data_IF_076210808103
#
_entry.id   IF_076210808103
#
_cell.length_a   1.000
_cell.length_b   1.000
_cell.length_c   1.000
_cell.angle_alpha   90.00
_cell.angle_beta   90.00
_cell.angle_gamma   90.00
#
_symmetry.space_group_name_H-M   'P 1'
#
loop_
_entity.id
_entity.type
_entity.pdbx_description
1 polymer ?
#
# COMPACT_ATOMS: atom_id res chain seq x y z
N UNK A 1 -49.67 58.56 -28.59
CA UNK A 1 -49.08 57.61 -26.93
C UNK A 1 -49.11 56.26 -26.46
N UNK A 2 -49.83 55.50 -27.52
CA UNK A 2 -49.90 54.10 -27.02
C UNK A 2 -48.78 53.17 -27.81
N UNK A 3 -48.22 53.60 -28.85
CA UNK A 3 -47.02 52.75 -29.77
C UNK A 3 -45.62 52.64 -28.56
N UNK A 4 -45.58 53.98 -28.00
CA UNK A 4 -43.99 53.53 -26.90
C UNK A 4 -44.00 52.82 -25.86
N UNK A 5 -45.16 52.76 -25.18
CA UNK A 5 -45.43 51.76 -23.84
C UNK A 5 -45.23 50.47 -24.17
N UNK A 6 -45.60 49.87 -25.46
CA UNK A 6 -45.81 48.23 -25.78
C UNK A 6 -44.34 47.77 -26.04
N UNK A 7 -43.75 48.90 -26.55
CA UNK A 7 -41.97 48.50 -26.41
C UNK A 7 -40.82 48.57 -25.62
N UNK A 8 -41.53 49.53 -24.11
CA UNK A 8 -40.96 49.43 -23.47
C UNK A 8 -40.92 48.42 -22.34
N UNK A 9 -42.61 47.45 -22.46
CA UNK A 9 -42.84 46.41 -21.62
C UNK A 9 -42.25 44.86 -22.33
N UNK A 10 -41.87 45.02 -23.60
CA UNK A 10 -41.23 43.50 -24.34
C UNK A 10 -39.46 43.75 -24.25
N UNK A 11 -39.11 44.99 -24.31
CA UNK A 11 -37.56 44.96 -23.92
C UNK A 11 -37.34 44.51 -22.12
N UNK A 12 -38.41 44.75 -21.57
CA UNK A 12 -38.38 44.60 -19.61
C UNK A 12 -38.42 43.28 -19.67
N UNK A 13 -39.36 42.04 -20.79
CA UNK A 13 -39.65 40.76 -20.70
C UNK A 13 -38.38 39.90 -21.10
N UNK A 14 -37.52 40.34 -22.13
CA UNK A 14 -36.29 39.73 -22.46
C UNK A 14 -35.14 39.84 -21.67
N UNK A 15 -35.12 40.94 -20.56
CA UNK A 15 -34.07 40.59 -19.51
C UNK A 15 -33.92 39.50 -18.74
N UNK A 16 -35.71 39.38 -18.38
CA UNK A 16 -36.23 38.32 -17.18
C UNK A 16 -35.37 36.90 -18.31
N UNK A 17 -34.95 36.41 -19.30
CA UNK A 17 -34.59 35.15 -19.76
C UNK A 17 -33.22 35.29 -19.34
N UNK A 18 -32.28 35.72 -18.34
CA UNK A 18 -30.57 35.32 -18.50
C UNK A 18 -31.06 33.49 -17.68
N UNK A 19 -30.57 32.50 -18.45
CA UNK A 19 -30.16 31.52 -17.74
C UNK A 19 -29.39 32.10 -16.44
N UNK A 20 -29.81 31.18 -15.71
CA UNK A 20 -29.24 30.98 -14.65
C UNK A 20 -28.20 29.87 -14.59
N UNK A 21 -27.00 30.34 -15.37
CA UNK A 21 -25.70 29.22 -15.29
C UNK A 21 -25.75 29.31 -13.45
N UNK A 22 -25.89 28.05 -13.21
CA UNK A 22 -25.87 27.06 -12.23
C UNK A 22 -24.23 27.17 -12.35
N UNK A 23 -23.39 27.78 -11.63
CA UNK A 23 -22.32 27.66 -11.58
C UNK A 23 -21.82 26.43 -11.34
N UNK A 24 -21.71 24.95 -11.99
CA UNK A 24 -21.12 23.27 -11.89
C UNK A 24 -19.96 23.73 -11.02
N UNK A 25 -20.28 22.99 -9.29
CA UNK A 25 -19.02 23.10 -9.11
C UNK A 25 -17.82 22.46 -9.55
N UNK A 26 -16.32 23.36 -10.00
CA UNK A 26 -15.63 22.70 -10.44
C UNK A 26 -15.30 21.45 -9.67
N UNK A 27 -15.62 20.51 -10.53
CA UNK A 27 -15.43 19.09 -10.00
C UNK A 27 -13.42 18.76 -9.78
N UNK A 28 -13.41 18.39 -8.50
CA UNK A 28 -12.11 18.54 -8.12
C UNK A 28 -11.35 17.23 -7.99
N UNK A 29 -10.65 16.52 -8.06
CA UNK A 29 -9.61 15.68 -8.40
C UNK A 29 -8.27 15.28 -7.64
N UNK A 30 -8.29 13.96 -7.47
CA UNK A 30 -7.32 13.74 -6.41
C UNK A 30 -6.78 12.43 -7.55
N UNK A 31 -5.82 12.24 -7.88
CA UNK A 31 -5.00 11.13 -8.57
C UNK A 31 -3.92 10.46 -7.55
N UNK A 32 -4.04 9.76 -7.77
CA UNK A 32 -3.21 8.23 -7.03
C UNK A 32 -2.59 7.40 -7.77
N UNK A 33 -1.47 7.36 -7.60
CA UNK A 33 -0.60 6.52 -8.68
C UNK A 33 0.29 5.38 -7.68
N UNK A 34 0.59 4.03 -7.02
CA UNK A 34 1.42 3.76 -6.59
C UNK A 34 1.06 2.38 -6.16
N UNK A 35 1.42 1.81 -4.93
CA UNK A 35 1.04 0.68 -3.99
C UNK A 35 0.09 0.05 -4.47
N UNK A 36 0.12 -1.19 -4.89
CA UNK A 36 -1.12 -2.23 -4.91
C UNK A 36 -1.43 -2.71 -3.66
N UNK A 37 -0.83 -2.60 -2.39
CA UNK A 37 -1.07 -3.17 -1.06
C UNK A 37 -2.19 -1.97 -0.51
N UNK A 38 -1.57 -1.36 -1.02
CA UNK A 38 -2.84 0.11 -0.33
C UNK A 38 -3.71 0.51 -1.24
N UNK A 39 -3.86 -0.64 -2.48
CA UNK A 39 -4.91 0.01 -3.54
C UNK A 39 -6.60 -0.33 -2.68
N UNK A 40 -6.86 -1.37 -1.97
CA UNK A 40 -8.20 -1.39 -1.59
C UNK A 40 -8.30 -0.40 -0.21
N UNK A 41 -7.42 -0.37 0.37
CA UNK A 41 -7.63 0.46 1.72
C UNK A 41 -7.91 2.13 1.13
N UNK A 42 -6.98 3.01 -0.28
CA UNK A 42 -7.08 4.16 -0.59
C UNK A 42 -8.51 3.99 -1.20
N UNK A 43 -9.23 2.78 -1.32
CA UNK A 43 -10.53 2.77 -2.11
C UNK A 43 -11.56 3.18 -1.03
N UNK A 44 -11.40 2.52 -0.43
CA UNK A 44 -12.51 2.43 1.18
C UNK A 44 -11.99 3.51 2.10
N UNK A 45 -11.07 4.70 1.81
CA UNK A 45 -10.69 6.04 2.16
C UNK A 45 -11.42 6.78 1.24
N UNK A 46 -11.17 6.58 0.09
CA UNK A 46 -11.65 7.91 -0.83
C UNK A 46 -13.68 7.63 -1.34
N UNK A 47 -13.68 6.23 -1.15
CA UNK A 47 -15.60 6.72 -0.24
C UNK A 47 -16.12 7.19 0.61
N UNK A 48 -15.50 6.95 1.80
CA UNK A 48 -15.49 6.91 3.22
C UNK A 48 -15.61 8.89 3.15
N UNK A 49 -14.39 9.62 2.50
CA UNK A 49 -13.83 10.88 2.71
C UNK A 49 -15.23 11.24 1.39
N UNK A 50 -15.42 10.73 0.48
CA UNK A 50 -16.05 11.51 -0.78
C UNK A 50 -17.85 11.00 -0.15
N UNK A 51 -18.58 10.49 0.80
CA UNK A 51 -19.32 10.72 0.91
C UNK A 51 -19.62 11.92 2.08
N UNK A 52 -18.78 12.73 2.33
CA UNK A 52 -18.64 14.22 3.08
C UNK A 52 -18.69 15.24 2.15
N UNK A 53 -18.00 15.10 0.86
CA UNK A 53 -17.85 15.75 -0.56
C UNK A 53 -18.30 15.15 -1.89
N UNK A 54 -19.46 15.73 -2.59
CA UNK A 54 -19.64 15.04 -3.83
C UNK A 54 -19.07 15.50 -4.88
N UNK A 55 -18.72 16.86 -4.71
CA UNK A 55 -17.81 17.13 -6.04
C UNK A 55 -15.90 16.90 -6.03
N UNK A 56 -15.57 15.89 -5.09
CA UNK A 56 -14.20 15.74 -4.98
C UNK A 56 -14.14 14.25 -5.82
N UNK A 57 -13.66 13.51 -6.84
CA UNK A 57 -13.10 12.21 -7.68
C UNK A 57 -11.66 11.86 -7.29
N UNK A 58 -12.23 10.78 -6.95
CA UNK A 58 -10.46 10.31 -7.08
C UNK A 58 -10.28 9.50 -8.28
N UNK A 59 -8.70 9.46 -8.68
CA UNK A 59 -8.58 8.16 -9.87
C UNK A 59 -7.70 7.55 -8.79
N UNK A 60 -7.56 6.08 -8.60
CA UNK A 60 -6.47 5.33 -8.14
C UNK A 60 -5.91 4.62 -9.27
N UNK A 61 -4.86 4.66 -9.17
CA UNK A 61 -4.30 3.62 -10.10
C UNK A 61 -2.45 2.75 -8.88
N UNK A 62 -2.83 1.33 -8.90
CA UNK A 62 -2.03 0.61 -8.50
C UNK A 62 -0.95 -0.42 -9.17
N UNK A 63 0.41 0.19 -9.56
CA UNK A 63 0.93 -0.60 -10.68
C UNK A 63 2.50 -1.32 -9.58
N UNK A 64 2.31 -0.43 -8.91
CA UNK A 64 3.06 -0.54 -7.67
C UNK A 64 3.99 0.23 -7.21
N UNK A 65 4.49 0.09 -6.15
CA UNK A 65 4.92 1.39 -5.66
C UNK A 65 6.48 1.94 -5.70
N UNK A 66 6.87 1.26 -7.36
CA UNK A 66 7.99 1.83 -7.87
C UNK A 66 7.13 3.09 -9.24
N UNK A 67 6.15 3.36 -9.17
CA UNK A 67 5.60 4.23 -10.24
C UNK A 67 5.30 5.47 -9.58
N UNK A 68 5.16 5.53 -8.01
CA UNK A 68 4.74 6.54 -7.33
C UNK A 68 5.78 8.03 -7.25
N UNK A 69 7.24 7.27 -7.20
CA UNK A 69 8.15 8.67 -7.60
C UNK A 69 7.92 9.51 -8.80
N UNK A 70 8.04 8.95 -9.98
CA UNK A 70 7.77 9.29 -11.17
C UNK A 70 6.36 9.77 -11.58
N UNK A 71 5.42 9.28 -11.01
CA UNK A 71 3.99 9.81 -11.27
C UNK A 71 3.96 11.11 -10.56
N UNK A 72 4.84 11.05 -9.15
CA UNK A 72 4.62 12.51 -8.09
C UNK A 72 5.61 13.65 -9.07
N UNK A 73 7.06 13.07 -9.54
CA UNK A 73 7.82 14.18 -9.99
C UNK A 73 7.12 14.82 -11.53
N UNK A 74 6.82 14.03 -12.07
CA UNK A 74 5.92 14.62 -13.05
C UNK A 74 4.69 15.61 -13.00
N UNK A 75 4.05 15.37 -11.96
CA UNK A 75 3.05 15.72 -11.78
C UNK A 75 1.27 15.39 -12.26
N UNK A 76 1.75 13.95 -12.68
CA UNK A 76 0.75 12.75 -12.91
C UNK A 76 -0.25 12.41 -12.05
N UNK A 77 0.40 12.59 -11.08
CA UNK A 77 -0.45 12.03 -9.24
C UNK A 77 -0.45 13.14 -8.16
N UNK A 78 -1.21 13.22 -7.58
CA UNK A 78 -0.77 14.29 -5.97
C UNK A 78 -0.55 13.51 -5.33
N UNK A 79 -0.71 12.17 -4.83
CA UNK A 79 -0.36 11.47 -3.81
C UNK A 79 -0.04 9.37 -4.71
N UNK A 80 0.80 9.34 -3.78
CA UNK A 80 1.92 8.66 -4.13
C UNK A 80 2.37 7.21 -3.07
N UNK A 81 1.03 6.37 -3.16
CA UNK A 81 1.25 5.48 -1.80
C UNK A 81 1.94 4.02 -2.07
N UNK A 82 3.16 4.15 -0.85
CA UNK A 82 4.13 3.26 -0.91
C UNK A 82 4.21 2.40 0.61
N UNK A 83 4.72 1.24 -0.14
CA UNK A 83 4.58 0.24 0.69
C UNK A 83 5.78 0.01 1.07
N UNK A 84 6.45 0.62 1.17
CA UNK A 84 7.79 1.54 1.70
C UNK A 84 8.48 2.63 1.60
N UNK A 85 9.60 2.94 2.33
CA UNK A 85 10.21 4.29 1.98
C UNK A 85 10.58 4.23 0.20
N UNK A 86 10.81 5.52 -0.14
CA UNK A 86 11.40 5.69 -1.55
C UNK A 86 12.92 5.39 -1.28
N UNK A 87 13.54 5.22 -2.55
CA UNK A 87 14.95 4.79 -1.87
C UNK A 87 15.75 6.13 -2.44
N UNK A 88 16.65 5.78 -2.04
CA UNK A 88 17.97 7.27 -2.27
C UNK A 88 17.55 7.94 -3.56
N UNK A 89 17.93 6.96 -4.84
CA UNK A 89 17.91 7.27 -6.48
C UNK A 89 16.87 7.63 -6.27
N UNK A 90 15.51 7.42 -6.07
CA UNK A 90 13.92 7.82 -6.23
C UNK A 90 13.85 9.11 -5.77
N UNK A 91 14.62 9.22 -4.56
CA UNK A 91 13.97 10.20 -3.87
C UNK A 91 15.45 11.77 -4.39
N UNK A 92 16.32 11.53 -4.75
CA UNK A 92 17.40 12.43 -5.37
C UNK A 92 16.65 12.42 -7.02
N UNK A 93 16.23 11.24 -7.86
CA UNK A 93 15.95 12.22 -8.94
C UNK A 93 14.38 13.00 -8.78
N UNK A 94 13.14 12.47 -7.91
CA UNK A 94 12.06 12.98 -7.68
C UNK A 94 12.98 14.72 -6.91
N UNK A 95 14.45 15.21 -6.53
CA UNK A 95 14.69 16.12 -6.17
C UNK A 95 15.02 16.79 -7.37
N UNK A 96 15.69 16.57 -8.56
CA UNK A 96 16.35 16.66 -9.62
C UNK A 96 15.22 17.47 -10.44
N UNK A 97 14.02 16.90 -10.21
CA UNK A 97 12.93 17.28 -11.13
C UNK A 97 12.26 18.45 -10.51
N UNK A 98 11.84 18.34 -9.29
CA UNK A 98 10.56 19.25 -8.49
C UNK A 98 11.58 20.57 -7.69
N UNK A 99 13.03 20.51 -7.54
CA UNK A 99 13.75 21.28 -7.04
C UNK A 99 13.81 21.32 -5.20
N UNK A 100 12.89 20.05 -5.05
CA UNK A 100 12.81 19.64 -3.58
C UNK A 100 12.43 18.32 -3.59
N UNK A 101 12.41 17.86 -1.88
CA UNK A 101 11.66 16.53 -1.11
C UNK A 101 10.41 16.38 -1.06
N UNK A 102 10.43 15.51 -2.01
CA UNK A 102 8.47 15.37 -1.78
C UNK A 102 8.20 15.34 -0.21
N UNK A 103 7.20 14.90 0.13
CA UNK A 103 6.64 15.70 1.21
C UNK A 103 6.12 14.01 1.56
N UNK A 104 5.73 13.12 2.63
CA UNK A 104 5.68 12.03 3.86
C UNK A 104 5.02 12.20 4.60
N UNK A 105 3.82 11.19 4.53
CA UNK A 105 3.45 10.84 5.72
C UNK A 105 3.31 9.64 6.03
N UNK A 106 3.44 9.19 7.05
CA UNK A 106 2.91 7.58 7.38
C UNK A 106 1.60 7.29 7.93
N UNK A 107 0.76 6.17 7.18
CA UNK A 107 -0.38 5.83 7.04
C UNK A 107 -0.77 4.72 8.25
N UNK A 108 -0.17 4.05 8.14
CA UNK A 108 -0.72 2.94 8.86
C UNK A 108 0.88 1.87 9.11
N UNK A 109 0.57 1.02 9.79
CA UNK A 109 1.57 -0.18 9.85
C UNK A 109 1.57 -1.42 8.46
N UNK A 110 1.72 -2.13 8.50
CA UNK A 110 1.48 -3.49 7.62
C UNK A 110 2.77 -4.58 8.21
N UNK A 111 2.17 -5.88 7.98
CA UNK A 111 2.88 -7.11 8.09
C UNK A 111 3.05 -7.70 6.83
N UNK A 112 4.41 -7.82 6.09
CA UNK A 112 4.24 -8.74 5.26
C UNK A 112 4.36 -10.28 5.61
N UNK A 113 3.16 -10.77 5.71
CA UNK A 113 3.04 -12.57 6.17
C UNK A 113 3.30 -13.59 5.46
N UNK A 114 3.52 -14.65 5.60
CA UNK A 114 3.77 -15.64 4.56
C UNK A 114 2.91 -16.48 5.15
N UNK A 115 1.98 -17.03 3.83
CA UNK A 115 1.16 -18.18 3.41
C UNK A 115 1.38 -19.87 3.28
N UNK A 116 0.73 -20.53 3.95
CA UNK A 116 1.08 -21.69 3.13
C UNK A 116 -0.95 -22.29 3.11
N UNK A 117 -0.82 -23.13 2.33
CA UNK A 117 -2.19 -24.10 2.21
C UNK A 117 -2.55 -24.25 3.70
N UNK A 118 -3.80 -24.77 4.28
CA UNK A 118 -4.58 -25.17 5.44
C UNK A 118 -3.65 -26.03 5.96
N UNK A 119 -3.69 -27.32 4.88
CA UNK A 119 -3.18 -28.62 5.14
C UNK A 119 -1.79 -28.84 5.30
N UNK A 120 -1.09 -27.72 4.83
CA UNK A 120 0.24 -27.60 5.39
C UNK A 120 0.95 -27.67 6.58
N UNK A 121 1.25 -28.51 6.94
CA UNK A 121 1.93 -28.96 8.59
C UNK A 121 3.05 -28.09 9.34
N UNK A 122 3.91 -27.20 8.25
CA UNK A 122 4.88 -26.48 8.68
C UNK A 122 4.22 -25.56 9.86
N UNK A 123 4.84 -25.64 11.33
CA UNK A 123 3.75 -24.60 12.30
C UNK A 123 4.62 -23.06 12.36
N UNK A 124 5.77 -22.90 11.83
CA UNK A 124 6.62 -21.60 12.24
C UNK A 124 7.82 -21.71 11.07
N UNK A 125 8.02 -20.19 10.66
CA UNK A 125 9.14 -20.23 9.87
C UNK A 125 10.64 -19.37 11.12
N UNK A 126 11.93 -19.20 11.16
CA UNK A 126 12.82 -18.31 10.93
C UNK A 126 12.79 -17.35 9.85
N UNK A 127 13.68 -16.21 10.35
CA UNK A 127 13.67 -15.46 8.88
C UNK A 127 14.92 -16.05 8.77
N UNK A 128 15.66 -17.07 8.74
CA UNK A 128 16.67 -17.42 8.15
C UNK A 128 16.03 -18.35 6.83
N UNK A 129 15.18 -19.42 7.54
CA UNK A 129 14.32 -20.25 6.41
C UNK A 129 14.09 -19.05 5.60
N UNK A 130 13.44 -18.03 5.42
CA UNK A 130 12.54 -17.43 4.43
C UNK A 130 13.34 -17.08 3.06
N UNK A 131 15.15 -16.69 3.89
CA UNK A 131 16.15 -16.46 2.64
C UNK A 131 16.44 -17.90 2.22
N UNK A 132 16.28 -18.83 3.04
CA UNK A 132 16.80 -20.38 2.28
C UNK A 132 15.74 -20.78 1.03
N UNK A 133 14.77 -20.49 1.37
CA UNK A 133 13.40 -20.76 0.22
C UNK A 133 13.17 -19.19 -0.89
N UNK A 134 13.66 -18.00 -0.70
CA UNK A 134 13.83 -17.48 -1.40
C UNK A 134 15.20 -16.47 -2.18
N UNK A 135 16.17 -16.59 -1.16
CA UNK A 135 17.33 -16.24 -1.48
C UNK A 135 18.06 -17.12 -2.68
N UNK A 136 18.69 -16.37 -3.85
CA UNK A 136 19.54 -17.04 -4.66
C UNK A 136 21.04 -17.18 -4.23
N UNK A 137 21.07 -16.40 -3.08
CA UNK A 137 22.48 -16.94 -2.31
C UNK A 137 22.71 -17.42 -1.50
N UNK A 138 23.25 -18.14 -0.55
CA UNK A 138 23.47 -18.87 0.88
C UNK A 138 24.04 -17.28 1.71
N UNK A 139 24.17 -16.30 1.47
CA UNK A 139 24.56 -15.70 2.82
C UNK A 139 23.89 -14.96 3.35
N UNK A 140 22.54 -15.26 3.35
CA UNK A 140 21.84 -14.75 4.23
C UNK A 140 20.89 -15.59 5.08
N UNK A 141 20.98 -16.79 4.85
CA UNK A 141 20.50 -17.65 5.55
C UNK A 141 21.06 -19.69 5.72
N UNK A 142 21.38 -19.01 4.82
CA UNK A 142 22.68 -20.84 4.63
C UNK A 142 22.22 -21.38 3.07
N UNK A 143 22.97 -22.83 3.23
CA UNK A 143 21.92 -23.56 2.26
C UNK A 143 20.65 -23.53 1.87
N UNK A 144 20.27 -23.46 0.62
CA UNK A 144 18.95 -23.53 0.28
C UNK A 144 18.35 -24.36 0.40
N UNK A 145 16.46 -24.25 0.66
CA UNK A 145 15.67 -25.32 0.77
C UNK A 145 15.16 -25.52 -0.37
N UNK A 146 14.96 -26.83 -1.23
CA UNK A 146 14.14 -27.22 -2.19
C UNK A 146 12.95 -28.10 -1.89
N UNK A 147 13.14 -28.64 -1.01
CA UNK A 147 11.98 -29.59 -0.37
C UNK A 147 11.49 -28.85 1.07
N UNK A 148 10.37 -29.68 1.18
CA UNK A 148 9.65 -29.22 2.80
C UNK A 148 10.49 -29.84 3.69
N UNK A 149 11.30 -31.23 3.13
CA UNK A 149 11.67 -31.98 4.50
C UNK A 149 12.81 -30.97 4.83
N UNK A 150 13.42 -30.21 4.15
CA UNK A 150 14.71 -29.23 4.59
C UNK A 150 14.07 -28.14 5.76
N UNK A 151 12.88 -28.32 5.63
CA UNK A 151 12.21 -27.31 6.76
C UNK A 151 11.67 -27.97 7.91
N UNK A 152 11.94 -29.17 8.00
CA UNK A 152 11.26 -30.18 9.11
C UNK A 152 10.04 -30.39 8.49
N UNK A 153 9.42 -30.58 7.41
CA UNK A 153 8.11 -30.83 7.48
C UNK A 153 8.17 -32.45 6.98
N UNK A 154 7.38 -33.63 7.49
CA UNK A 154 7.09 -34.59 7.51
C UNK A 154 6.24 -35.52 6.59
N UNK A 155 5.49 -36.35 6.22
CA UNK A 155 4.59 -37.31 5.45
C UNK A 155 4.67 -36.80 4.20
N UNK A 156 3.03 -36.88 3.63
CA UNK A 156 3.30 -37.25 2.02
C UNK A 156 3.85 -35.33 1.43
N UNK A 157 4.06 -34.71 2.01
CA UNK A 157 4.76 -33.12 1.44
C UNK A 157 6.22 -33.10 1.73
N UNK A 158 6.51 -33.96 2.53
CA UNK A 158 8.37 -33.85 2.97
C UNK A 158 8.68 -33.70 1.24
N UNK A 159 9.02 -34.62 0.15
CA UNK A 159 9.25 -35.06 -0.84
C UNK A 159 9.32 -33.78 -1.94
N UNK A 160 8.36 -33.27 -1.76
CA UNK A 160 7.59 -31.98 -2.67
C UNK A 160 8.49 -31.04 -2.83
N UNK A 161 8.99 -30.53 -4.04
CA UNK A 161 9.63 -29.58 -4.72
C UNK A 161 9.01 -27.90 -3.72
N UNK A 162 9.45 -27.22 -3.07
CA UNK A 162 8.80 -25.92 -2.77
C UNK A 162 8.12 -25.06 -4.21
N UNK A 163 7.06 -24.99 -3.96
CA UNK A 163 6.99 -24.08 -5.27
C UNK A 163 6.42 -22.64 -4.38
N UNK A 164 7.51 -21.61 -4.98
CA UNK A 164 7.59 -20.37 -4.37
C UNK A 164 6.57 -18.82 -5.22
N UNK A 165 6.20 -18.30 -4.46
CA UNK A 165 5.36 -17.71 -5.22
C UNK A 165 5.81 -16.20 -4.39
N UNK A 166 5.63 -15.06 -5.02
CA UNK A 166 6.11 -13.40 -4.94
C UNK A 166 5.90 -12.55 -5.67
N UNK A 167 6.25 -11.18 -5.42
CA UNK A 167 5.57 -9.93 -6.09
C UNK A 167 6.64 -10.14 -6.84
N UNK A 168 6.06 -9.41 -8.09
CA UNK A 168 6.97 -8.47 -9.06
C UNK A 168 7.71 -7.35 -8.84
N UNK A 169 9.18 -7.07 -9.82
CA UNK A 169 9.87 -5.66 -9.26
C UNK A 169 8.98 -4.37 -9.39
N UNK A 170 7.68 -4.39 -9.81
CA UNK A 170 7.27 -3.25 -9.49
C UNK A 170 6.47 -2.66 -8.52
N UNK A 171 6.60 -4.25 -7.09
CA UNK A 171 6.13 -3.92 -6.12
C UNK A 171 6.63 -3.46 -4.82
N UNK A 172 6.55 -2.34 -4.13
CA UNK A 172 7.36 -2.12 -2.87
C UNK A 172 7.32 -3.22 -2.15
N UNK A 173 6.36 -4.50 -2.09
CA UNK A 173 6.33 -5.57 -0.91
C UNK A 173 8.05 -6.38 -0.96
N UNK A 174 7.72 -6.81 -3.00
CA UNK A 174 8.90 -7.56 -3.29
C UNK A 174 10.44 -6.57 -3.33
N UNK A 175 10.63 -5.35 -2.57
CA UNK A 175 11.33 -5.01 -2.47
C UNK A 175 12.06 -4.62 -0.98
N UNK A 176 10.78 -4.51 -0.25
CA UNK A 176 10.88 -4.41 1.16
C UNK A 176 11.10 -5.98 1.59
N UNK A 177 10.63 -6.72 1.43
CA UNK A 177 11.34 -8.45 1.56
C UNK A 177 12.99 -8.47 1.08
N UNK A 178 12.95 -8.38 -0.07
CA UNK A 178 14.04 -8.87 -0.69
C UNK A 178 15.29 -7.91 0.38
N UNK A 179 14.93 -6.57 1.08
CA UNK A 179 15.86 -5.91 2.16
C UNK A 179 15.59 -6.89 3.46
N UNK A 180 14.39 -6.78 3.88
CA UNK A 180 14.33 -7.72 4.93
C UNK A 180 14.12 -8.96 5.32
N UNK A 181 14.36 -9.94 4.01
CA UNK A 181 14.10 -11.17 5.22
C UNK A 181 15.48 -11.75 3.78
N UNK A 182 16.09 -11.21 2.63
CA UNK A 182 16.99 -11.64 1.48
C UNK A 182 18.43 -11.13 1.69
N UNK A 183 18.64 -9.94 2.80
CA UNK A 183 19.33 -9.23 3.29
C UNK A 183 19.91 -8.17 2.10
N UNK A 184 18.96 -8.18 1.50
CA UNK A 184 18.94 -7.10 0.06
C UNK A 184 19.68 -7.92 -1.04
N UNK A 185 20.50 -9.36 -0.72
CA UNK A 185 20.46 -10.15 -1.97
C UNK A 185 19.33 -9.99 -2.94
N UNK A 186 19.71 -11.15 -3.78
CA UNK A 186 18.84 -11.72 -5.47
C UNK A 186 17.55 -12.74 -4.50
N UNK A 187 16.32 -12.70 -5.48
CA UNK A 187 15.62 -13.45 -5.42
C UNK A 187 16.06 -14.83 -6.49
N UNK A 188 15.92 -16.15 -5.81
CA UNK A 188 16.13 -17.08 -6.79
C UNK A 188 15.09 -16.92 -8.05
N UNK A 189 15.94 -18.06 -9.06
CA UNK A 189 14.88 -17.48 -10.45
C UNK A 189 13.93 -18.21 -10.68
N UNK A 190 13.25 -19.40 -10.18
CA UNK A 190 12.61 -20.38 -9.76
C UNK A 190 11.08 -19.85 -8.98
N UNK A 191 10.88 -18.50 -8.74
CA UNK A 191 10.25 -17.66 -7.95
C UNK A 191 9.44 -17.36 -8.94
N UNK A 192 8.00 -17.76 -8.62
CA UNK A 192 7.07 -17.44 -9.55
C UNK A 192 6.59 -16.05 -8.67
N UNK A 193 6.41 -15.08 -9.88
CA UNK A 193 5.86 -13.40 -9.68
C UNK A 193 4.85 -13.67 -10.15
N UNK A 194 3.60 -12.25 -9.15
CA UNK A 194 3.17 -12.20 -9.52
C UNK A 194 2.84 -10.70 -9.14
N UNK A 195 2.05 -9.87 -10.23
CA UNK A 195 1.62 -8.53 -10.08
C UNK A 195 1.11 -7.88 -8.71
N UNK A 196 -0.02 -8.93 -8.35
CA UNK A 196 -1.29 -8.68 -7.33
C UNK A 196 -0.89 -9.52 -5.95
N UNK A 197 -1.17 -9.04 -4.47
CA UNK A 197 -0.86 -9.68 -3.77
C UNK A 197 -2.30 -10.77 -3.59
N UNK A 198 -3.62 -10.72 -3.40
CA UNK A 198 -4.62 -11.53 -3.93
C UNK A 198 -4.60 -12.59 -4.58
N UNK A 199 -3.50 -12.44 -5.77
CA UNK A 199 -3.41 -13.75 -6.88
C UNK A 199 -2.61 -14.54 -6.48
N UNK A 200 -1.23 -14.16 -5.16
CA UNK A 200 -0.53 -15.07 -4.53
C UNK A 200 -1.50 -15.58 -3.55
N UNK A 201 -2.14 -15.44 -2.74
CA UNK A 201 -3.27 -15.67 -1.89
C UNK A 201 -3.94 -17.08 -2.59
N UNK A 202 -4.18 -16.06 -3.45
CA UNK A 202 -5.32 -17.90 -4.29
C UNK A 202 -4.81 -18.63 -5.04
N UNK A 203 -3.55 -18.72 -5.32
CA UNK A 203 -2.79 -19.91 -5.48
C UNK A 203 -2.30 -20.84 -4.40
N UNK A 204 -1.89 -19.85 -3.64
CA UNK A 204 -1.14 -20.66 -2.36
C UNK A 204 -2.48 -21.85 -2.08
N UNK A 205 -3.72 -21.31 -2.19
CA UNK A 205 -4.95 -21.56 -1.29
C UNK A 205 -5.38 -22.99 -2.00
N UNK A 206 -5.00 -23.09 -3.25
CA UNK A 206 -5.20 -24.28 -4.10
C UNK A 206 -3.92 -25.20 -4.56
N UNK A 207 -2.72 -24.90 -4.03
CA UNK A 207 -1.60 -25.29 -4.30
C UNK A 207 -0.85 -25.81 -2.87
N UNK A 208 -1.11 -27.01 -2.72
CA UNK A 208 -0.66 -27.78 -0.97
C UNK A 208 0.97 -27.23 -0.87
N UNK A 209 1.28 -27.49 -1.69
CA UNK A 209 3.20 -27.62 -1.72
C UNK A 209 3.98 -26.09 -2.25
N UNK A 210 3.05 -24.81 -2.06
CA UNK A 210 3.23 -23.46 -2.69
C UNK A 210 3.34 -23.06 -1.39
N UNK A 211 4.26 -22.01 -1.19
CA UNK A 211 4.27 -20.96 -0.38
C UNK A 211 4.75 -19.77 -0.80
N UNK A 212 4.23 -18.50 -0.23
CA UNK A 212 4.24 -17.17 -1.18
C UNK A 212 3.84 -15.98 0.29
N UNK A 213 4.14 -15.18 -0.41
CA UNK A 213 4.25 -13.69 0.61
C UNK A 213 3.34 -12.49 0.25
N UNK A 214 2.43 -12.11 1.24
CA UNK A 214 1.82 -11.11 0.98
C UNK A 214 1.36 -10.17 2.14
N UNK A 215 1.12 -9.23 1.95
CA UNK A 215 0.62 -7.87 3.02
C UNK A 215 -0.65 -9.11 3.83
N UNK A 216 -0.07 -8.42 5.02
CA UNK A 216 -1.75 -9.56 5.92
C UNK A 216 -2.97 -8.96 5.88
N UNK A 217 -3.38 -8.09 5.02
CA UNK A 217 -4.39 -7.93 5.08
C UNK A 217 -4.91 -8.81 3.78
N UNK A 218 -4.48 -9.03 2.62
CA UNK A 218 -4.91 -10.56 2.15
C UNK A 218 -5.20 -11.75 2.51
N UNK A 219 -4.78 -12.05 4.06
CA UNK A 219 -5.12 -12.92 4.52
C UNK A 219 -7.04 -13.41 4.41
N UNK A 220 -6.89 -14.54 4.11
CA UNK A 220 -8.52 -15.09 4.22
C UNK A 220 -8.37 -16.30 5.11
N UNK A 221 -10.06 -17.23 5.32
CA UNK A 221 -9.90 -18.31 5.65
C UNK A 221 -9.33 -19.28 4.82
N UNK A 222 -8.99 -19.19 3.27
CA UNK A 222 -8.34 -20.35 3.03
C UNK A 222 -6.91 -20.34 2.77
N UNK A 223 -6.07 -20.04 3.43
CA UNK A 223 -4.85 -20.08 3.53
C UNK A 223 -4.43 -20.11 5.20
N UNK A 224 -2.96 -20.18 5.38
CA UNK A 224 -3.31 -20.07 6.76
C UNK A 224 -1.24 -19.24 6.66
N UNK A 225 -1.90 -18.06 7.79
CA UNK A 225 -0.25 -17.70 8.33
C UNK A 225 0.57 -18.08 8.87
N UNK A 226 1.76 -18.57 8.50
CA UNK A 226 3.28 -18.82 9.33
C UNK A 226 3.13 -17.86 10.69
N UNK A 227 3.66 -18.27 11.62
CA UNK A 227 4.39 -17.21 12.63
C UNK A 227 5.72 -17.48 12.57
N UNK A 228 6.66 -15.95 12.23
CA UNK A 228 7.85 -15.84 12.45
C UNK A 228 8.65 -15.36 13.77
N UNK A 229 10.07 -16.03 13.38
CA UNK A 229 11.18 -15.63 14.56
C UNK A 229 12.21 -15.14 14.09
N UNK A 230 12.93 -13.99 14.89
CA UNK A 230 13.63 -13.52 14.50
C UNK A 230 15.03 -14.31 15.09
N UNK A 231 16.20 -15.18 14.86
CA UNK A 231 16.90 -15.61 15.34
C UNK A 231 16.50 -16.84 16.05
N UNK A 232 16.89 -16.64 17.93
CA UNK A 232 16.23 -17.65 18.64
C UNK A 232 15.26 -17.14 19.46
N UNK A 233 14.64 -16.30 18.92
CA UNK A 233 13.45 -15.97 19.80
C UNK A 233 12.03 -16.38 19.52
N UNK A 234 11.12 -16.43 20.18
CA UNK A 234 9.31 -17.18 19.93
C UNK A 234 9.51 -16.69 18.82
N UNK A 235 8.43 -17.65 17.87
CA UNK A 235 7.73 -17.43 16.90
C UNK A 235 6.16 -16.72 16.98
N UNK A 236 6.18 -15.32 16.17
CA UNK A 236 5.18 -14.59 16.63
C UNK A 236 4.07 -14.31 14.67
N UNK A 237 2.80 -14.53 15.58
CA UNK A 237 2.07 -14.19 13.98
C UNK A 237 2.08 -12.66 14.03
N UNK A 238 1.88 -12.09 13.06
CA UNK A 238 1.41 -10.90 12.32
C UNK A 238 0.19 -9.93 13.29
N UNK A 239 0.25 -9.74 14.43
CA UNK A 239 -0.83 -9.07 14.78
C UNK A 239 -0.35 -7.57 14.99
N UNK A 240 -1.49 -6.33 15.51
CA UNK A 240 -1.06 -5.46 16.66
C UNK A 240 -0.02 -5.39 16.96
N UNK A 241 -0.64 -6.09 17.60
CA UNK A 241 0.93 -5.71 19.34
C UNK A 241 2.13 -6.16 18.70
N UNK A 242 2.45 -7.81 18.01
CA UNK A 242 4.08 -7.75 17.50
C UNK A 242 4.15 -6.73 16.68
N UNK A 243 3.73 -6.45 15.81
CA UNK A 243 3.66 -5.14 14.80
C UNK A 243 4.22 -4.05 15.35
N UNK A 244 3.41 -3.42 16.39
CA UNK A 244 3.62 -2.33 17.08
C UNK A 244 4.63 -2.08 18.16
N UNK A 245 5.00 -3.39 18.50
CA UNK A 245 6.03 -3.65 19.76
C UNK A 245 7.32 -4.37 18.63
N UNK A 246 7.22 -4.12 17.26
CA UNK A 246 8.88 -4.44 16.56
C UNK A 246 9.10 -5.98 16.96
N UNK A 247 8.19 -6.93 17.29
CA UNK A 247 8.27 -8.41 17.35
C UNK A 247 8.17 -8.85 16.09
N UNK A 248 7.41 -8.98 15.38
CA UNK A 248 7.28 -9.36 14.33
C UNK A 248 8.08 -8.84 12.82
N UNK A 249 8.97 -10.17 12.34
CA UNK A 249 10.50 -9.70 11.75
C UNK A 249 10.05 -8.49 10.19
N UNK A 250 9.14 -9.42 10.12
CA UNK A 250 8.84 -8.25 8.39
C UNK A 250 7.05 -7.33 8.77
N UNK A 251 7.40 -6.84 9.94
CA UNK A 251 6.69 -5.48 9.87
C UNK A 251 7.07 -4.41 9.21
N UNK A 252 6.59 -3.32 8.85
CA UNK A 252 6.52 -2.56 8.09
C UNK A 252 5.53 -0.80 7.89
N UNK A 253 6.11 0.39 7.88
CA UNK A 253 5.56 1.60 7.54
C UNK A 253 4.83 1.57 6.18
N UNK A 254 3.79 2.21 6.30
CA UNK A 254 3.05 2.36 5.06
C UNK A 254 2.79 4.14 5.10
N UNK A 255 3.38 4.29 3.62
CA UNK A 255 3.37 5.92 3.17
C UNK A 255 2.32 6.60 2.58
N UNK A 256 2.23 7.61 2.45
CA UNK A 256 1.52 8.55 1.15
C UNK A 256 2.58 9.84 0.92
N UNK A 257 3.20 9.36 0.47
CA UNK A 257 3.62 10.88 -0.66
C UNK A 257 3.22 11.77 -1.10
N UNK A 258 3.57 13.01 -0.87
CA UNK A 258 2.81 14.00 -2.03
C UNK A 258 3.72 15.48 -2.71
N UNK A 259 3.30 15.90 -3.57
CA UNK A 259 4.01 17.01 -4.05
C UNK A 259 3.78 18.18 -2.80
N UNK A 260 4.77 19.06 -2.66
CA UNK A 260 4.78 20.16 -1.75
C UNK A 260 4.92 21.26 -2.92
N UNK A 261 4.27 22.43 -2.53
CA UNK A 261 4.19 23.91 -2.93
C UNK A 261 5.71 24.67 -2.99
N UNK A 262 5.22 25.56 -2.87
CA UNK A 262 6.15 26.61 -2.98
C UNK A 262 6.72 26.89 -1.51
N UNK A 263 5.53 27.24 -0.61
CA UNK A 263 5.70 27.31 0.85
C UNK A 263 6.00 26.09 1.49
N UNK A 264 5.99 24.92 0.81
CA UNK A 264 6.64 23.79 1.61
C UNK A 264 5.56 23.11 1.82
N UNK A 265 4.43 23.28 1.74
CA UNK A 265 2.87 22.33 2.47
C UNK A 265 2.50 21.59 1.31
N UNK A 266 1.42 20.38 1.69
CA UNK A 266 0.78 20.01 0.61
C UNK A 266 -0.39 21.24 -0.26
N UNK A 267 -0.81 20.55 -1.38
CA UNK A 267 -2.69 21.60 -1.61
C UNK A 267 -3.11 21.53 -0.87
N UNK A 268 -4.40 22.07 -0.94
CA UNK A 268 -5.35 22.40 0.32
C UNK A 268 -6.37 20.75 0.08
N UNK A 269 -6.17 20.36 -1.04
CA UNK A 269 -6.80 19.07 -0.76
C UNK A 269 -6.42 17.59 -0.84
N UNK A 270 -5.15 17.92 -1.28
CA UNK A 270 -4.08 16.74 -0.27
C UNK A 270 -4.22 16.90 0.93
N UNK A 271 -4.05 18.16 1.44
CA UNK A 271 -3.79 18.29 2.84
C UNK A 271 -5.28 17.98 4.08
N UNK A 272 -6.10 18.68 3.26
CA UNK A 272 -7.93 17.59 3.73
C UNK A 272 -7.69 16.23 3.88
N UNK A 273 -7.24 15.82 2.72
CA UNK A 273 -7.23 13.94 2.45
C UNK A 273 -6.23 13.33 3.26
N UNK A 274 -5.26 13.74 3.35
CA UNK A 274 -4.02 13.14 4.55
C UNK A 274 -4.58 13.69 5.81
N UNK A 275 -5.19 14.83 6.40
CA UNK A 275 -5.82 14.82 7.72
C UNK A 275 -6.66 13.72 7.99
N UNK A 276 -7.60 13.59 7.03
CA UNK A 276 -9.04 12.44 7.04
C UNK A 276 -7.88 11.29 7.28
N UNK A 277 -6.95 11.22 6.31
CA UNK A 277 -6.54 9.69 6.28
C UNK A 277 -5.95 9.13 7.91
N UNK A 278 -5.28 9.82 8.36
CA UNK A 278 -4.72 10.49 10.08
C UNK A 278 -5.96 10.34 11.19
N UNK A 279 -7.30 10.53 10.87
CA UNK A 279 -8.32 10.67 11.26
C UNK A 279 -8.99 9.38 12.00
N UNK A 280 -9.53 8.92 13.74
CA UNK A 280 -10.02 7.62 13.79
C UNK A 280 -11.15 7.44 13.04
N UNK A 281 -11.50 7.17 12.32
CA UNK A 281 -12.25 6.93 11.24
C UNK A 281 -11.42 6.11 10.15
N UNK A 282 -10.46 6.93 9.46
CA UNK A 282 -9.67 6.39 8.26
C UNK A 282 -8.88 5.41 8.90
N UNK A 283 -7.94 5.34 10.32
CA UNK A 283 -7.65 4.54 10.74
C UNK A 283 -8.41 2.97 11.46
N UNK A 284 -9.50 3.10 11.80
CA UNK A 284 -10.35 2.43 11.96
C UNK A 284 -10.50 1.20 10.71
N UNK A 285 -10.65 2.25 9.51
CA UNK A 285 -11.08 1.77 8.05
C UNK A 285 -9.98 0.77 7.86
N UNK A 286 -8.33 1.39 7.89
CA UNK A 286 -7.87 0.38 7.97
C UNK A 286 -7.08 -0.58 8.38
N UNK A 287 -7.89 -0.85 10.01
CA UNK A 287 -7.57 -2.12 10.92
C UNK A 287 -8.59 -2.82 10.35
N UNK A 288 -9.45 -2.80 9.89
CA UNK A 288 -10.65 -3.64 9.02
C UNK A 288 -10.07 -4.37 7.92
N UNK A 289 -9.69 -3.74 6.83
CA UNK A 289 -8.93 -3.66 5.96
C UNK A 289 -7.31 -4.79 5.98
N UNK A 290 -7.24 -4.77 7.50
CA UNK A 290 -6.10 -6.17 8.13
C UNK A 290 -4.77 -5.13 8.21
N UNK A 291 -4.75 -4.06 7.94
CA UNK A 291 -3.40 -2.78 8.46
C UNK A 291 -3.32 -2.66 10.17
N UNK A 292 -2.68 -2.39 10.29
CA UNK A 292 -2.23 -1.85 11.71
C UNK A 292 -2.62 -0.78 12.14
N UNK A 293 -3.32 -0.02 12.75
CA UNK A 293 -3.45 1.71 12.77
C UNK A 293 -2.06 2.00 13.70
N UNK A 294 -2.16 3.15 13.21
CA UNK A 294 -0.94 4.22 13.95
C UNK A 294 -1.38 4.33 15.08
N UNK A 295 -0.25 4.05 16.08
CA UNK A 295 -0.07 4.54 17.50
C UNK A 295 -0.76 6.15 17.68
N UNK A 296 -1.22 6.63 18.99
CA UNK A 296 -1.69 8.15 18.70
C UNK A 296 -0.56 9.22 18.60
N UNK A 297 0.47 8.64 19.73
CA UNK A 297 2.05 9.15 19.53
C UNK A 297 2.10 9.26 18.10
N UNK A 298 2.21 8.50 16.80
CA UNK A 298 2.32 8.60 16.03
C UNK A 298 1.54 9.21 14.99
N UNK A 299 0.37 9.28 15.36
CA UNK A 299 -0.83 10.17 14.48
C UNK A 299 -0.65 11.40 14.95
N UNK A 300 0.09 11.92 15.94
CA UNK A 300 0.31 13.51 16.47
C UNK A 300 1.62 13.63 15.65
N UNK A 301 2.51 13.08 15.22
CA UNK A 301 3.98 13.18 14.81
C UNK A 301 3.44 13.41 13.59
N UNK A 302 2.89 12.59 12.71
CA UNK A 302 2.59 12.90 11.48
C UNK A 302 1.77 14.29 11.17
N UNK A 303 0.70 14.14 12.04
CA UNK A 303 -0.38 15.27 11.69
C UNK A 303 0.57 16.82 11.93
N UNK A 304 1.72 16.64 12.72
CA UNK A 304 2.30 17.98 12.65
C UNK A 304 3.15 18.38 11.56
N UNK A 305 3.70 17.41 10.69
CA UNK A 305 3.79 17.88 9.23
C UNK A 305 3.07 18.31 8.49
N UNK A 306 1.64 18.62 9.01
CA UNK A 306 0.57 18.80 7.62
C UNK A 306 0.26 20.11 8.13
N UNK A 307 1.04 21.00 9.33
CA UNK A 307 1.38 22.06 9.47
C UNK A 307 1.90 23.19 8.94
#
# INVERSE_FOLDING_TARGET
MRGRCRRLLALLALLMLLPAFAATAAERRLTSVGSDTLGELLQAWAQAYADGDATLRFQIRTPGSAAAPAALATGAADLGPMSRAMTAEEAADYQRRRGREPGRVRIAYDAVALFVHPDNPLRSLRLADVARIWAADEHCGGADAMRWSELGVGGALADQPLLRLGRNTASGTFEFFQQAALCGGGYRTDVVQFPGAGAIVAAVARTPNAIGYAGLGHANGLVRVLPLARGDEDAVLPDAATVIAGRYPLARPLYLYFNRADDGRPSPEVAAFLRFALSPRAQEIAARHGFVALPAADVSRESGQLQ
#
